data_IF_884648498206
#
_entry.id   IF_884648498206
#
_cell.length_a   1.000
_cell.length_b   1.000
_cell.length_c   1.000
_cell.angle_alpha   90.00
_cell.angle_beta   90.00
_cell.angle_gamma   90.00
#
_symmetry.space_group_name_H-M   'P 1'
#
loop_
_entity.id
_entity.type
_entity.pdbx_description
1 polymer ?
#
# COMPACT_ATOMS: atom_id res chain seq x y z
N UNK A 1 5.53 -8.97 -2.84
CA UNK A 1 6.48 -9.00 -1.71
C UNK A 1 5.35 -9.87 -1.01
N UNK A 2 6.02 -10.46 -0.01
CA UNK A 2 5.12 -10.92 0.82
C UNK A 2 4.76 -10.17 2.24
N UNK A 3 4.35 -10.86 3.32
CA UNK A 3 3.38 -10.80 4.22
C UNK A 3 4.65 -10.33 5.07
N UNK A 4 5.41 -10.64 4.83
CA UNK A 4 6.80 -10.80 5.77
C UNK A 4 7.90 -9.64 5.53
N UNK A 5 7.98 -9.47 4.64
CA UNK A 5 8.42 -8.50 4.39
C UNK A 5 7.86 -7.17 4.13
N UNK A 6 6.79 -7.09 3.74
CA UNK A 6 5.47 -5.92 4.25
C UNK A 6 6.00 -5.56 5.66
N UNK A 7 5.71 -5.98 6.55
CA UNK A 7 5.58 -6.16 8.10
C UNK A 7 6.83 -5.80 8.55
N UNK A 8 7.72 -6.22 8.35
CA UNK A 8 9.06 -5.86 8.62
C UNK A 8 9.48 -4.58 8.02
N UNK A 9 9.31 -4.58 7.05
CA UNK A 9 9.41 -2.94 6.14
C UNK A 9 8.63 -1.59 7.21
N UNK A 10 7.37 -1.69 7.32
CA UNK A 10 6.46 -1.08 8.26
C UNK A 10 7.16 -0.79 9.61
N UNK A 11 7.36 -2.00 9.87
CA UNK A 11 7.86 -2.18 11.42
C UNK A 11 9.09 -0.85 11.62
N UNK A 12 10.41 -1.26 11.07
CA UNK A 12 11.56 -0.60 10.79
C UNK A 12 10.91 0.81 10.64
N UNK A 13 10.54 1.25 9.51
CA UNK A 13 10.01 2.65 9.31
C UNK A 13 9.21 3.57 10.30
N UNK A 14 8.48 2.72 11.09
CA UNK A 14 7.79 3.04 12.05
C UNK A 14 8.80 3.49 13.45
N UNK A 15 9.73 2.66 14.00
CA UNK A 15 10.77 2.57 14.48
C UNK A 15 11.89 3.53 14.16
N UNK A 16 12.26 3.67 12.81
CA UNK A 16 12.67 5.23 12.84
C UNK A 16 12.20 6.12 13.31
N UNK A 17 10.76 6.66 12.51
CA UNK A 17 10.14 7.44 12.74
C UNK A 17 9.97 7.83 14.57
N UNK A 18 10.09 6.95 15.51
CA UNK A 18 9.87 6.81 16.42
C UNK A 18 11.27 7.29 17.29
N UNK A 19 12.70 7.19 16.96
CA UNK A 19 13.92 7.40 17.05
C UNK A 19 13.87 9.01 16.29
N UNK A 20 13.22 9.81 15.92
CA UNK A 20 13.59 10.62 14.65
C UNK A 20 12.32 12.16 15.72
N UNK A 21 11.36 11.12 16.62
CA UNK A 21 10.36 12.01 17.35
C UNK A 21 10.18 11.55 18.28
N UNK A 22 10.59 11.24 19.54
CA UNK A 22 10.74 10.73 20.52
C UNK A 22 9.52 11.18 21.21
N UNK A 23 8.69 12.25 20.77
CA UNK A 23 7.53 12.71 21.14
C UNK A 23 6.23 11.72 21.05
N UNK A 24 6.34 11.14 20.09
CA UNK A 24 5.07 10.49 19.31
C UNK A 24 5.03 9.46 20.49
N UNK A 25 3.67 9.22 20.27
CA UNK A 25 2.57 8.13 20.94
C UNK A 25 3.44 6.39 20.78
N UNK A 26 3.56 6.00 21.94
CA UNK A 26 3.99 4.83 21.30
C UNK A 26 3.36 3.98 20.10
N UNK A 27 4.13 3.67 19.16
CA UNK A 27 3.31 2.82 18.04
C UNK A 27 3.41 0.95 18.18
N UNK A 28 2.40 0.04 17.92
CA UNK A 28 2.16 -0.65 18.17
C UNK A 28 1.83 -1.64 17.10
N UNK A 29 2.85 -2.13 16.23
CA UNK A 29 2.34 -2.94 15.30
C UNK A 29 1.91 -4.17 15.20
N UNK A 30 0.95 -4.61 15.14
CA UNK A 30 0.17 -6.22 15.37
C UNK A 30 0.52 -7.09 14.01
N UNK A 31 1.08 -8.22 13.97
CA UNK A 31 1.15 -9.09 13.15
C UNK A 31 0.06 -8.80 11.71
N UNK A 32 0.62 -9.07 10.78
CA UNK A 32 -0.61 -9.25 9.11
C UNK A 32 -1.43 -9.79 9.71
N UNK A 33 -2.91 -9.41 9.17
CA UNK A 33 -3.95 -10.27 8.83
C UNK A 33 -3.88 -10.70 7.55
N UNK A 34 -4.30 -11.91 7.20
CA UNK A 34 -5.04 -12.59 5.70
C UNK A 34 -5.90 -12.71 5.77
N UNK A 35 -6.73 -12.21 4.85
CA UNK A 35 -8.45 -12.27 4.52
C UNK A 35 -8.60 -13.75 4.19
N UNK A 36 -7.71 -14.81 4.00
CA UNK A 36 -8.13 -16.12 3.49
C UNK A 36 -7.89 -17.68 5.00
N UNK A 37 -7.43 -16.51 6.07
CA UNK A 37 -8.03 -17.16 7.05
C UNK A 37 -9.05 -16.89 8.01
N UNK A 38 -9.77 -17.34 8.22
CA UNK A 38 -10.95 -17.11 8.87
C UNK A 38 -10.59 -16.61 10.58
N UNK A 39 -11.30 -15.49 10.87
CA UNK A 39 -11.47 -14.96 12.21
C UNK A 39 -10.18 -14.31 12.48
N UNK A 40 -8.97 -13.74 11.69
CA UNK A 40 -7.58 -13.69 11.95
C UNK A 40 -8.04 -12.11 12.39
N UNK A 41 -8.50 -11.19 11.68
CA UNK A 41 -8.90 -10.04 11.98
C UNK A 41 -9.75 -9.82 13.58
N UNK A 42 -10.66 -10.58 13.83
CA UNK A 42 -11.12 -10.54 15.06
C UNK A 42 -9.82 -10.82 16.30
N UNK A 43 -9.42 -11.65 16.33
CA UNK A 43 -8.09 -12.05 16.51
C UNK A 43 -7.38 -11.17 16.88
N UNK A 44 -6.65 -10.15 15.94
CA UNK A 44 -5.97 -9.43 16.23
C UNK A 44 -6.94 -7.92 16.42
N UNK A 45 -7.79 -7.90 16.39
CA UNK A 45 -8.38 -6.68 17.07
C UNK A 45 -8.48 -6.69 18.62
N UNK A 46 -8.82 -8.44 19.22
CA UNK A 46 -9.14 -8.37 20.26
C UNK A 46 -7.82 -8.49 21.02
N UNK A 47 -6.18 -8.73 20.64
CA UNK A 47 -4.85 -8.19 20.48
C UNK A 47 -4.75 -7.04 20.86
N UNK A 48 -5.05 -6.12 20.08
CA UNK A 48 -5.23 -4.99 20.02
C UNK A 48 -6.14 -4.32 21.61
N UNK A 49 -6.72 -4.39 21.53
CA UNK A 49 -7.94 -4.46 23.59
C UNK A 49 -7.06 -5.06 24.29
N UNK A 50 -5.95 -5.83 24.23
CA UNK A 50 -5.27 -6.06 25.52
C UNK A 50 -4.84 -5.15 26.24
N UNK A 51 -5.14 -4.92 27.72
CA UNK A 51 -4.64 -3.93 28.39
C UNK A 51 -3.19 -3.12 28.66
N UNK A 52 -3.35 -1.70 27.71
CA UNK A 52 -2.25 -1.09 28.22
C UNK A 52 -2.80 -0.06 29.19
N UNK A 53 -1.81 0.65 29.55
CA UNK A 53 -1.92 1.50 30.69
C UNK A 53 -1.83 2.90 30.26
N UNK A 54 -0.92 3.28 29.00
CA UNK A 54 -0.58 4.58 27.95
C UNK A 54 -1.73 4.36 26.93
N UNK A 55 -1.89 5.64 26.37
CA UNK A 55 -1.61 5.92 24.95
C UNK A 55 -0.88 5.61 24.09
N UNK A 56 -1.73 5.51 23.31
CA UNK A 56 -0.86 4.59 22.08
C UNK A 56 -1.52 4.37 20.79
N UNK A 57 -0.85 4.36 19.51
CA UNK A 57 -1.47 4.17 18.18
C UNK A 57 -1.03 2.63 17.62
N UNK A 58 -2.03 1.94 17.38
CA UNK A 58 -2.18 0.70 17.14
C UNK A 58 -2.41 0.34 15.54
N UNK A 59 -1.58 -0.70 14.61
CA UNK A 59 -1.25 -0.89 13.49
C UNK A 59 -1.60 -1.90 13.03
N UNK A 60 -2.25 -2.75 12.09
CA UNK A 60 -2.59 -3.76 11.39
C UNK A 60 -2.52 -3.54 10.07
N UNK A 61 -1.37 -4.68 9.33
CA UNK A 61 -1.85 -4.47 7.81
C UNK A 61 -2.96 -5.55 7.53
N UNK A 62 -3.30 -5.54 6.66
CA UNK A 62 -4.28 -6.66 5.85
C UNK A 62 -4.04 -6.79 4.40
N UNK A 63 -3.92 -8.05 4.09
CA UNK A 63 -3.60 -8.55 2.78
C UNK A 63 -4.75 -9.33 2.83
N UNK A 64 -5.79 -8.90 1.37
CA UNK A 64 -6.84 -8.79 0.72
C UNK A 64 -6.61 -10.34 -0.42
N UNK A 65 -5.29 -10.81 0.03
CA UNK A 65 -4.76 -11.85 -1.42
C UNK A 65 -4.23 -10.89 -2.95
N UNK A 66 -3.84 -11.16 -3.78
CA UNK A 66 -3.66 -11.12 -5.21
C UNK A 66 -3.16 -9.59 -4.67
N UNK A 67 -1.51 -9.69 -3.89
CA UNK A 67 -0.97 -8.36 -3.42
C UNK A 67 -1.99 -7.26 -3.00
N UNK A 68 -3.35 -7.28 -2.55
CA UNK A 68 -3.62 -6.09 -1.92
C UNK A 68 -3.93 -6.08 -0.91
N UNK A 69 -3.36 -5.15 -0.49
CA UNK A 69 -2.91 -4.17 1.06
C UNK A 69 -3.52 -3.20 1.70
N UNK A 70 -4.43 -3.76 2.84
CA UNK A 70 -5.55 -2.74 3.12
C UNK A 70 -5.07 -2.02 4.88
N UNK A 71 -4.48 -0.94 5.18
CA UNK A 71 -3.94 -0.54 6.21
C UNK A 71 -5.41 -0.03 7.06
N UNK A 72 -5.08 -0.46 8.83
CA UNK A 72 -5.49 -0.31 9.56
C UNK A 72 -5.08 0.63 10.88
N UNK A 73 -5.33 1.63 11.51
CA UNK A 73 -4.81 2.39 12.46
C UNK A 73 -5.92 2.93 13.41
N UNK A 74 -5.66 2.79 14.65
CA UNK A 74 -6.61 2.61 15.88
C UNK A 74 -5.24 3.36 16.78
N UNK A 75 -5.97 4.74 17.51
CA UNK A 75 -5.55 5.50 18.62
C UNK A 75 -6.57 5.57 19.56
N UNK A 76 -5.81 4.75 21.24
CA UNK A 76 -5.87 4.49 21.98
C UNK A 76 -5.89 5.54 23.26
N UNK A 77 -7.08 5.77 24.02
CA UNK A 77 -6.50 6.40 25.03
C UNK A 77 -5.80 5.70 26.79
N UNK A 78 -5.98 6.45 27.54
CA UNK A 78 -5.22 5.53 28.84
C UNK A 78 -5.89 4.67 29.44
N UNK A 79 -7.66 4.85 29.04
CA UNK A 79 -8.12 4.04 29.20
C UNK A 79 -8.63 2.92 28.18
N UNK A 80 -7.90 2.34 27.54
CA UNK A 80 -8.46 1.31 26.59
C UNK A 80 -9.47 1.94 25.06
N UNK A 81 -10.00 2.90 25.79
CA UNK A 81 -11.25 3.69 24.29
C UNK A 81 -10.23 4.78 23.41
N UNK A 82 -10.89 4.01 22.24
CA UNK A 82 -10.75 4.61 21.09
C UNK A 82 -10.95 6.16 21.03
N UNK A 83 -9.85 6.63 20.40
CA UNK A 83 -10.46 8.30 19.74
C UNK A 83 -10.33 8.03 18.74
N UNK A 84 -10.02 7.23 18.12
CA UNK A 84 -9.62 6.96 16.23
C UNK A 84 -9.47 6.07 15.81
N UNK A 85 -10.20 5.34 15.25
CA UNK A 85 -9.94 4.51 14.11
C UNK A 85 -10.29 4.35 12.73
N UNK A 86 -9.29 4.40 11.76
CA UNK A 86 -9.08 4.44 10.64
C UNK A 86 -8.66 3.52 9.49
N UNK A 87 -9.23 2.99 8.34
CA UNK A 87 -9.05 1.94 7.55
C UNK A 87 -8.52 2.59 6.32
N UNK A 88 -7.79 2.34 5.10
CA UNK A 88 -7.05 3.09 4.16
C UNK A 88 -6.96 1.91 3.20
N UNK A 89 -7.40 1.80 2.32
CA UNK A 89 -7.28 0.99 0.86
C UNK A 89 -6.91 1.91 -0.15
N UNK A 90 -5.23 1.44 -0.70
CA UNK A 90 -4.62 2.79 -1.49
C UNK A 90 -5.05 1.74 -3.29
N UNK A 91 -6.05 1.11 -3.48
CA UNK A 91 -6.32 0.25 -4.55
C UNK A 91 -7.36 0.91 -5.58
N UNK A 92 -7.23 1.41 -6.66
CA UNK A 92 -8.23 2.43 -7.65
C UNK A 92 -9.68 1.68 -7.77
N UNK A 93 -9.50 0.37 -7.94
CA UNK A 93 -10.62 -0.39 -8.29
C UNK A 93 -10.73 -2.15 -7.32
N UNK A 94 -10.97 -1.38 -6.45
CA UNK A 94 -10.52 -2.31 -5.44
C UNK A 94 -11.89 -3.39 -5.10
N UNK A 95 -12.02 -4.56 -4.97
CA UNK A 95 -13.05 -5.17 -4.12
C UNK A 95 -13.17 -5.53 -3.19
N UNK A 96 -12.80 -5.38 -2.22
CA UNK A 96 -12.32 -5.08 -0.47
C UNK A 96 -14.36 -4.74 -0.42
N UNK A 97 -14.75 -5.05 0.45
CA UNK A 97 -15.97 -5.08 0.87
C UNK A 97 -15.65 -4.16 2.59
N UNK A 98 -15.79 -3.03 2.17
CA UNK A 98 -15.96 -1.97 3.80
C UNK A 98 -17.06 -2.84 4.80
N UNK A 99 -17.76 -3.15 4.56
CA UNK A 99 -19.13 -3.36 5.38
C UNK A 99 -18.71 -4.55 6.04
N UNK A 100 -18.04 -5.40 5.49
CA UNK A 100 -17.62 -7.01 6.14
C UNK A 100 -16.66 -6.81 7.42
N UNK A 101 -15.72 -5.64 6.38
CA UNK A 101 -14.62 -5.00 7.46
C UNK A 101 -15.32 -4.60 8.84
N UNK A 102 -16.20 -3.52 8.23
CA UNK A 102 -17.02 -2.72 9.91
C UNK A 102 -17.34 -3.58 10.72
N UNK A 103 -18.06 -4.16 10.09
CA UNK A 103 -18.89 -5.40 11.24
C UNK A 103 -17.83 -6.09 12.18
N UNK A 104 -17.05 -6.73 11.66
CA UNK A 104 -15.77 -7.59 12.23
C UNK A 104 -15.31 -6.84 13.31
N UNK A 105 -14.86 -5.56 13.41
CA UNK A 105 -14.65 -4.10 13.85
C UNK A 105 -15.69 -3.62 14.78
N UNK A 106 -16.92 -3.73 14.71
CA UNK A 106 -17.66 -3.29 15.21
C UNK A 106 -17.76 -4.11 16.43
N UNK A 107 -18.05 -5.56 16.18
CA UNK A 107 -18.06 -6.46 17.18
C UNK A 107 -17.14 -6.87 18.21
N UNK A 108 -16.15 -6.01 18.27
CA UNK A 108 -14.93 -5.92 19.37
C UNK A 108 -15.13 -4.80 19.44
N UNK A 109 -14.91 -3.27 18.71
CA UNK A 109 -15.43 -1.98 19.74
C UNK A 109 -16.53 -1.32 18.71
N UNK A 110 -17.72 -1.90 20.08
CA UNK A 110 -19.22 -1.04 19.38
C UNK A 110 -19.41 -0.09 19.41
N UNK A 111 -19.06 0.68 20.32
CA UNK A 111 -18.87 2.05 19.94
C UNK A 111 -17.92 3.06 19.68
N UNK A 112 -17.19 2.75 18.64
CA UNK A 112 -16.18 3.08 17.92
C UNK A 112 -16.61 3.05 16.28
N UNK A 113 -16.54 4.14 15.48
CA UNK A 113 -16.73 4.41 13.96
C UNK A 113 -15.51 4.13 13.59
N UNK A 114 -15.29 2.94 13.07
CA UNK A 114 -14.70 2.91 11.84
C UNK A 114 -14.34 3.54 10.59
N UNK A 115 -13.73 4.95 10.75
CA UNK A 115 -14.04 5.52 9.29
C UNK A 115 -12.42 5.21 8.11
N UNK A 116 -13.02 5.32 6.87
CA UNK A 116 -12.59 5.26 5.73
C UNK A 116 -11.73 6.71 5.67
N UNK A 117 -10.07 6.76 5.23
CA UNK A 117 -9.05 7.97 5.15
C UNK A 117 -9.32 7.45 3.47
N UNK A 118 -9.53 8.25 3.36
CA UNK A 118 -9.17 8.75 1.58
C UNK A 118 -7.45 8.93 1.35
N UNK A 119 -7.18 8.57 0.28
CA UNK A 119 -5.52 8.39 -0.15
C UNK A 119 -5.56 9.09 -1.81
N UNK A 120 -4.46 10.32 -1.74
CA UNK A 120 -3.92 11.01 -2.14
C UNK A 120 -3.90 10.70 -3.54
N UNK A 121 -3.23 9.27 -3.82
CA UNK A 121 -2.61 8.76 -5.25
C UNK A 121 -3.21 7.05 -5.26
N UNK A 122 -4.07 6.23 -5.56
CA UNK A 122 -4.51 5.07 -6.28
C UNK A 122 -3.41 4.13 -6.74
N UNK A 123 -3.19 3.27 -6.39
CA UNK A 123 -2.13 2.36 -7.07
C UNK A 123 -2.58 1.20 -7.46
N UNK A 124 -2.42 0.67 -8.55
CA UNK A 124 -2.90 -0.97 -8.57
C UNK A 124 -2.89 -1.98 -7.61
N UNK A 125 -2.62 -2.87 -7.71
CA UNK A 125 -2.57 -4.14 -6.71
C UNK A 125 -1.23 -4.29 -6.70
N UNK A 126 -0.11 -4.14 -7.61
CA UNK A 126 1.18 -4.88 -7.35
C UNK A 126 2.06 -3.94 -6.43
N UNK A 127 1.49 -2.48 -6.44
CA UNK A 127 2.10 -1.21 -5.79
C UNK A 127 1.67 -1.51 -4.29
N UNK A 128 0.60 -2.15 -4.29
CA UNK A 128 -0.18 -1.82 -2.91
C UNK A 128 0.18 -1.95 -1.44
N UNK A 129 1.17 -3.06 -1.70
CA UNK A 129 2.22 -3.24 -0.34
C UNK A 129 2.81 -2.05 -0.15
N UNK A 130 3.48 -1.68 -0.72
CA UNK A 130 4.49 -0.74 -0.45
C UNK A 130 3.90 1.13 -0.26
N UNK A 131 2.96 1.37 -1.43
CA UNK A 131 1.79 2.53 -0.90
C UNK A 131 1.23 2.20 0.07
N UNK A 132 1.17 0.92 0.78
CA UNK A 132 0.18 0.67 2.05
C UNK A 132 1.46 1.40 3.19
N UNK A 133 2.40 0.83 3.02
CA UNK A 133 3.63 0.86 4.34
C UNK A 133 3.54 2.86 3.80
N UNK A 134 3.68 3.62 3.03
CA UNK A 134 3.87 4.73 3.27
C UNK A 134 2.67 5.64 3.90
N UNK A 135 1.32 4.97 3.51
CA UNK A 135 0.16 6.10 3.73
C UNK A 135 0.32 5.40 5.55
N UNK A 136 0.47 4.34 5.64
CA UNK A 136 0.18 4.37 7.35
C UNK A 136 1.43 5.07 7.87
N UNK A 137 2.96 5.35 7.48
CA UNK A 137 3.53 5.65 8.29
C UNK A 137 3.20 7.51 8.40
N UNK A 138 2.72 8.05 6.93
CA UNK A 138 2.40 9.28 6.89
C UNK A 138 1.13 9.43 7.89
N UNK A 139 -0.02 8.17 8.15
CA UNK A 139 -0.80 8.70 9.30
C UNK A 139 -0.32 9.01 10.75
N UNK A 140 0.88 8.41 10.97
CA UNK A 140 1.23 8.28 12.49
C UNK A 140 1.96 9.83 12.61
N UNK A 141 2.41 10.61 11.45
CA UNK A 141 3.64 11.34 11.30
C UNK A 141 2.71 12.40 12.32
N UNK A 142 2.97 13.28 13.02
CA UNK A 142 2.61 14.46 13.64
C UNK A 142 2.27 15.56 12.30
N UNK A 143 0.48 15.94 12.66
CA UNK A 143 -0.04 16.97 11.85
C UNK A 143 0.83 18.06 12.05
N UNK A 144 1.48 18.16 12.70
CA UNK A 144 1.89 19.67 13.41
C UNK A 144 3.35 19.78 12.77
N UNK A 145 3.90 18.98 12.23
CA UNK A 145 5.15 19.53 11.76
C UNK A 145 5.77 20.54 10.36
N UNK A 146 6.16 21.44 10.08
CA UNK A 146 6.56 22.40 9.34
C UNK A 146 6.80 21.48 7.83
N UNK A 147 5.78 21.85 7.13
CA UNK A 147 5.35 20.99 5.77
C UNK A 147 7.07 20.58 4.91
N UNK A 148 8.35 21.21 5.13
CA UNK A 148 9.44 21.31 4.58
C UNK A 148 10.22 19.67 5.00
N UNK A 149 10.05 18.66 6.19
CA UNK A 149 10.72 18.03 6.34
C UNK A 149 9.81 16.64 5.72
N UNK A 150 8.51 16.51 5.25
CA UNK A 150 7.83 15.97 4.78
C UNK A 150 8.21 15.55 3.61
N UNK A 151 8.79 16.20 2.48
CA UNK A 151 9.80 15.70 1.41
C UNK A 151 10.86 15.03 1.17
N UNK A 152 11.75 15.04 2.27
CA UNK A 152 12.45 14.56 2.93
C UNK A 152 13.04 13.26 3.00
N UNK A 153 11.56 12.97 3.49
CA UNK A 153 11.73 11.34 4.12
C UNK A 153 11.19 10.69 3.02
N UNK A 154 10.50 11.16 1.84
CA UNK A 154 9.62 10.18 0.62
C UNK A 154 10.90 10.16 -0.25
N UNK A 155 11.99 10.62 -0.31
CA UNK A 155 12.89 10.91 -1.53
C UNK A 155 13.79 9.89 -0.68
N UNK A 156 14.32 10.03 0.26
CA UNK A 156 15.35 8.75 0.86
C UNK A 156 14.61 7.39 0.66
N UNK A 157 13.19 7.29 0.89
CA UNK A 157 12.52 6.12 0.75
C UNK A 157 12.67 5.43 -0.52
N UNK A 158 12.52 6.20 -1.51
CA UNK A 158 12.36 5.81 -3.19
C UNK A 158 14.01 5.49 -3.46
N UNK A 159 14.91 5.83 -2.89
CA UNK A 159 16.54 5.20 -2.78
C UNK A 159 16.39 3.37 -2.21
N UNK A 160 16.16 3.50 -1.26
CA UNK A 160 16.03 2.23 -0.08
C UNK A 160 15.85 1.23 -1.18
N UNK A 161 14.45 1.05 -1.22
CA UNK A 161 13.89 0.34 -1.96
C UNK A 161 14.14 -0.26 -3.53
N UNK A 162 15.19 0.82 -4.21
CA UNK A 162 16.06 0.53 -5.67
C UNK A 162 17.04 -0.20 -4.99
N UNK A 163 17.66 -0.34 -3.96
CA UNK A 163 18.87 -0.80 -3.43
C UNK A 163 18.65 -1.95 -3.06
N UNK A 164 17.15 -2.49 -2.39
CA UNK A 164 16.77 -3.85 -2.04
C UNK A 164 16.28 -4.69 -3.20
N UNK A 165 16.27 -4.36 -4.23
CA UNK A 165 15.45 -4.75 -5.58
C UNK A 165 16.53 -4.76 -6.36
N UNK A 166 18.00 -4.13 -6.11
CA UNK A 166 19.07 -4.37 -7.41
C UNK A 166 20.25 -5.38 -6.90
N UNK A 167 19.45 -6.36 -5.60
CA UNK A 167 21.02 -7.56 -5.50
C UNK A 167 20.49 -8.91 -6.29
N UNK A 168 20.04 -8.79 -7.33
CA UNK A 168 19.10 -9.94 -8.27
C UNK A 168 19.40 -9.50 -9.44
N UNK A 169 20.55 -8.65 -10.09
CA UNK A 169 20.68 -8.27 -11.73
C UNK A 169 22.30 -7.74 -11.70
N UNK A 170 22.96 -8.24 -12.86
CA UNK A 170 23.99 -7.63 -12.60
C UNK A 170 24.51 -6.37 -13.17
N UNK A 171 24.58 -5.31 -12.48
CA UNK A 171 24.73 -3.71 -12.66
C UNK A 171 25.89 -3.41 -13.94
N UNK A 172 25.35 -3.26 -15.14
CA UNK A 172 26.48 -2.58 -15.96
C UNK A 172 26.24 -0.86 -15.30
N UNK A 173 27.63 -0.57 -15.56
CA UNK A 173 27.70 0.53 -14.42
C UNK A 173 27.64 1.92 -14.88
N UNK A 174 26.11 2.16 -14.28
CA UNK A 174 26.08 3.90 -15.09
C UNK A 174 26.76 4.86 -14.08
N UNK A 175 27.77 5.45 -14.76
CA UNK A 175 28.38 6.97 -14.13
C UNK A 175 27.26 8.03 -13.37
N UNK A 176 28.35 8.22 -12.17
CA UNK A 176 27.27 9.18 -11.07
C UNK A 176 27.10 10.94 -12.68
N UNK A 177 26.17 11.29 -12.09
CA UNK A 177 26.13 12.49 -12.56
C UNK A 177 26.44 13.42 -11.65
N UNK A 178 27.38 14.68 -11.43
CA UNK A 178 27.97 15.51 -10.11
C UNK A 178 26.36 16.79 -10.76
N UNK A 179 26.40 17.03 -8.97
CA UNK A 179 25.44 18.00 -8.77
C UNK A 179 25.41 20.14 -9.24
N UNK A 180 25.64 19.93 -10.53
CA UNK A 180 25.64 21.65 -10.81
C UNK A 180 24.43 21.77 -11.62
N UNK A 181 23.65 21.43 -12.16
CA UNK A 181 23.08 21.56 -13.02
C UNK A 181 21.54 21.10 -12.94
N UNK A 182 20.95 21.68 -11.82
CA UNK A 182 19.42 22.03 -11.71
C UNK A 182 19.04 23.29 -12.18
N UNK A 183 17.89 23.62 -12.54
CA UNK A 183 17.07 24.09 -13.91
C UNK A 183 17.82 24.47 -14.91
N UNK A 184 17.05 23.62 -16.01
CA UNK A 184 15.83 23.28 -16.61
C UNK A 184 15.04 22.46 -17.26
N UNK A 185 16.01 21.46 -17.08
CA UNK A 185 15.55 19.93 -17.48
C UNK A 185 14.60 19.07 -17.18
N UNK A 186 13.80 19.59 -15.92
CA UNK A 186 12.02 18.64 -15.29
C UNK A 186 10.96 18.80 -16.50
N UNK A 187 10.62 19.41 -17.20
CA UNK A 187 10.06 19.36 -18.04
C UNK A 187 10.26 18.68 -19.31
N UNK A 188 11.37 18.21 -19.61
CA UNK A 188 11.73 17.35 -20.55
C UNK A 188 11.68 16.18 -20.13
N UNK A 189 12.18 15.59 -19.24
CA UNK A 189 12.18 14.46 -18.13
C UNK A 189 10.71 14.20 -17.84
N UNK A 190 9.85 14.78 -17.40
CA UNK A 190 8.58 14.23 -17.83
C UNK A 190 7.82 14.05 -19.19
N UNK A 191 8.34 15.34 -20.04
CA UNK A 191 7.65 14.51 -21.45
C UNK A 191 7.82 13.54 -22.23
N UNK A 192 9.86 13.35 -21.63
CA UNK A 192 9.98 11.68 -21.85
C UNK A 192 9.37 10.66 -21.32
N UNK A 193 8.82 10.78 -19.94
CA UNK A 193 8.26 10.03 -19.22
C UNK A 193 6.87 9.95 -19.40
N UNK A 194 5.79 10.65 -20.02
CA UNK A 194 4.90 10.88 -20.05
C UNK A 194 4.52 10.38 -21.33
N UNK A 195 5.65 10.87 -22.90
CA UNK A 195 5.84 10.07 -24.40
C UNK A 195 6.39 8.37 -24.30
N UNK A 196 6.99 7.57 -23.47
CA UNK A 196 7.29 6.79 -23.14
C UNK A 196 6.17 5.53 -22.55
N UNK A 197 5.41 6.36 -21.93
CA UNK A 197 4.26 5.63 -21.27
C UNK A 197 3.16 5.73 -21.71
N UNK A 198 3.26 6.76 -22.74
CA UNK A 198 1.98 6.46 -24.17
C UNK A 198 2.61 5.67 -25.15
N UNK A 199 3.96 5.07 -25.56
CA UNK A 199 4.43 4.41 -26.43
C UNK A 199 3.94 2.20 -26.33
N UNK A 200 4.09 3.14 -24.98
CA UNK A 200 4.21 1.37 -23.96
C UNK A 200 2.48 1.02 -24.00
N UNK A 201 1.67 2.47 -23.58
CA UNK A 201 0.22 2.00 -23.51
C UNK A 201 -0.36 1.52 -24.96
N UNK A 202 -0.30 1.96 -26.08
CA UNK A 202 -0.81 1.52 -27.57
C UNK A 202 -0.09 0.56 -27.62
N UNK A 203 1.42 0.00 -27.83
CA UNK A 203 1.94 -1.36 -27.66
C UNK A 203 1.35 -2.87 -27.32
N UNK A 204 0.37 -2.61 -25.95
CA UNK A 204 -0.52 -3.79 -25.32
C UNK A 204 -1.68 -3.81 -25.52
N UNK A 205 -2.09 -2.39 -26.34
CA UNK A 205 -3.80 -2.63 -26.84
C UNK A 205 -4.13 -3.21 -27.88
N UNK A 206 -2.96 -3.13 -28.81
CA UNK A 206 -2.94 -3.73 -30.14
C UNK A 206 -2.79 -5.67 -30.38
N UNK A 207 -2.14 -6.18 -29.03
CA UNK A 207 -2.06 -7.66 -28.55
C UNK A 207 -2.97 -7.92 -28.48
N UNK A 208 -3.80 -7.24 -27.37
CA UNK A 208 -4.87 -7.59 -26.42
C UNK A 208 -5.97 -7.63 -27.65
N UNK A 209 -5.58 -6.95 -28.49
CA UNK A 209 -7.18 -6.99 -29.26
C UNK A 209 -7.07 -8.52 -30.64
N UNK A 210 -6.00 -7.81 -30.76
CA UNK A 210 -5.53 -9.24 -31.99
C UNK A 210 -5.45 -10.79 -31.25
N UNK A 211 -5.64 -10.83 -29.95
CA UNK A 211 -5.57 -12.18 -29.01
C UNK A 211 -6.75 -12.57 -29.50
N UNK A 212 -7.65 -11.38 -28.61
CA UNK A 212 -9.23 -12.05 -29.05
C UNK A 212 -9.78 -12.10 -29.98
N UNK A 213 -9.45 -11.49 -31.29
CA UNK A 213 -9.91 -11.71 -32.17
C UNK A 213 -9.94 -13.02 -32.89
N UNK A 214 -8.16 -13.78 -32.57
CA UNK A 214 -7.82 -14.83 -33.07
C UNK A 214 -8.53 -15.82 -31.86
N UNK A 215 -8.94 -15.42 -30.63
CA UNK A 215 -9.29 -16.43 -30.26
C UNK A 215 -11.26 -16.61 -30.38
N UNK A 216 -11.71 -15.40 -30.82
CA UNK A 216 -12.80 -15.70 -31.25
C UNK A 216 -13.05 -16.41 -32.51
N UNK A 217 -12.28 -16.06 -33.32
CA UNK A 217 -12.43 -16.75 -35.09
C UNK A 217 -11.47 -18.47 -34.39
N UNK A 218 -10.89 -18.77 -33.28
CA UNK A 218 -10.66 -20.27 -33.20
C UNK A 218 -12.01 -21.01 -32.74
N UNK A 219 -12.78 -20.29 -31.97
CA UNK A 219 -13.97 -20.95 -31.38
C UNK A 219 -15.32 -20.88 -31.99
N UNK A 220 -15.40 -19.99 -33.04
CA UNK A 220 -16.96 -19.76 -34.55
C UNK A 220 -16.22 -21.37 -35.42
N UNK A 221 -15.22 -21.32 -35.57
CA UNK A 221 -14.48 -22.54 -36.34
C UNK A 221 -14.74 -23.58 -35.69
N UNK A 222 -14.78 -24.07 -33.89
CA UNK A 222 -15.47 -25.32 -33.63
C UNK A 222 -16.13 -25.19 -33.52
N UNK A 223 -17.30 -24.61 -33.01
CA UNK A 223 -18.99 -24.44 -33.31
C UNK A 223 -19.35 -24.46 -34.73
N UNK A 224 -18.93 -24.44 -35.51
CA UNK A 224 -19.27 -24.76 -37.50
C UNK A 224 -18.96 -26.22 -37.50
N UNK A 225 -17.86 -26.60 -36.64
CA UNK A 225 -17.38 -28.14 -36.41
C UNK A 225 -18.74 -29.46 -36.06
N UNK A 226 -19.04 -28.44 -35.24
CA UNK A 226 -19.93 -29.13 -34.16
C UNK A 226 -21.67 -29.13 -35.17
N UNK A 227 -21.87 -28.55 -35.71
CA UNK A 227 -23.25 -28.96 -36.39
C UNK A 227 -23.27 -29.97 -37.53
N UNK A 228 -24.08 -30.95 -37.04
CA UNK A 228 -24.70 -32.49 -37.98
C UNK A 228 -24.75 -31.46 -38.81
N UNK A 229 -24.53 -32.30 -40.45
CA UNK A 229 -25.64 -32.69 -40.90
C UNK A 229 -27.06 -32.46 -41.24
#
# INVERSE_FOLDING_TARGET
MDDSTNQSALTTRLEKLRQDYPTLKPIYVLPTVDDHVDGQLKERLAQAKMNHTEQRITIILYNLGNSHWIGLKMEFKKNEEIERAEFIDPVKNSNFNPEKFRNQFTEIFPDTNLRSRPVQHLVDRIGSGLAMIENLVKMVFPTELPQIERSEIINDFSRFIVDQQSNDTPVEKIKPIEPSALTDDYEELEMKLTSNLKEHSFRNVGTLEQQRMKKKQEMQSLLDKEKPK
#
